data_IF_595598010377
#
_entry.id   IF_595598010377
#
_cell.length_a   1.000
_cell.length_b   1.000
_cell.length_c   1.000
_cell.angle_alpha   90.00
_cell.angle_beta   90.00
_cell.angle_gamma   90.00
#
_symmetry.space_group_name_H-M   'P 1'
#
loop_
_entity.id
_entity.type
_entity.pdbx_description
1 polymer ?
#
# COMPACT_ATOMS: atom_id res chain seq x y z
N UNK A 1 -23.87 -19.13 5.38
CA UNK A 1 -22.87 -18.92 4.51
C UNK A 1 -21.89 -19.97 4.38
N UNK A 2 -21.56 -20.93 3.60
CA UNK A 2 -20.29 -21.87 3.06
C UNK A 2 -19.16 -21.06 2.77
N UNK A 3 -18.38 -20.32 3.16
CA UNK A 3 -17.25 -19.48 2.66
C UNK A 3 -16.10 -20.55 2.28
N UNK A 4 -16.23 -20.24 0.76
CA UNK A 4 -15.37 -21.34 0.14
C UNK A 4 -13.62 -20.78 -0.04
N UNK A 5 -13.06 -21.09 1.12
CA UNK A 5 -11.94 -20.74 1.87
C UNK A 5 -10.98 -22.15 0.94
N UNK A 6 -9.74 -21.09 0.16
CA UNK A 6 -8.90 -21.95 -0.60
C UNK A 6 -7.58 -22.73 0.29
N UNK A 7 -7.21 -23.28 0.41
CA UNK A 7 -5.99 -23.73 0.77
C UNK A 7 -5.15 -24.49 0.34
N UNK A 8 -3.43 -24.14 0.85
CA UNK A 8 -2.14 -24.48 0.33
C UNK A 8 -1.85 -25.35 1.11
N UNK A 9 -1.06 -26.26 0.47
CA UNK A 9 0.31 -27.16 1.02
C UNK A 9 1.54 -26.32 1.57
N UNK A 10 1.98 -26.24 3.00
CA UNK A 10 3.44 -25.86 3.26
C UNK A 10 3.98 -26.52 3.85
N UNK A 11 5.18 -26.82 4.21
CA UNK A 11 5.67 -27.33 4.73
C UNK A 11 5.96 -26.89 5.60
N UNK A 12 5.74 -26.97 7.28
CA UNK A 12 6.34 -26.47 8.40
C UNK A 12 7.89 -26.58 8.79
N UNK A 13 8.48 -26.21 9.98
CA UNK A 13 9.60 -26.07 10.27
C UNK A 13 10.10 -26.90 10.72
N UNK A 14 9.30 -28.28 11.09
CA UNK A 14 9.70 -29.78 11.62
C UNK A 14 9.14 -30.88 10.31
N UNK A 15 9.17 -29.70 9.03
CA UNK A 15 9.61 -31.02 7.60
C UNK A 15 8.02 -31.34 7.84
N UNK A 16 7.16 -31.27 8.04
CA UNK A 16 5.26 -31.90 8.13
C UNK A 16 4.75 -30.84 7.10
N UNK A 17 3.67 -31.57 6.16
CA UNK A 17 3.12 -31.23 5.43
C UNK A 17 1.41 -30.96 6.14
N UNK A 18 1.11 -29.54 6.24
CA UNK A 18 0.25 -28.73 6.58
C UNK A 18 -0.71 -27.69 5.50
N UNK A 19 -1.74 -27.44 5.65
CA UNK A 19 -2.96 -27.08 5.07
C UNK A 19 -2.80 -25.94 5.75
N UNK A 20 -2.31 -24.38 5.13
CA UNK A 20 -2.24 -23.29 5.39
C UNK A 20 -3.61 -22.51 4.44
N UNK A 21 -3.88 -21.66 5.37
CA UNK A 21 -5.48 -21.05 4.52
C UNK A 21 -4.63 -20.14 3.44
N UNK A 22 -5.16 -20.18 2.16
CA UNK A 22 -4.69 -19.26 1.24
C UNK A 22 -5.47 -18.17 0.44
N UNK A 23 -5.17 -17.19 -0.07
CA UNK A 23 -5.68 -16.04 -0.11
C UNK A 23 -7.11 -15.96 -0.03
N UNK A 24 -7.56 -14.89 0.96
CA UNK A 24 -8.65 -14.41 1.57
C UNK A 24 -9.04 -13.17 0.85
N UNK A 25 -8.50 -12.81 -0.15
CA UNK A 25 -8.77 -11.40 -0.64
C UNK A 25 -8.53 -11.83 -2.14
N UNK A 26 -9.72 -10.40 -3.24
CA UNK A 26 -9.39 -11.03 -4.29
C UNK A 26 -7.74 -10.49 -4.73
N UNK A 27 -7.43 -11.00 -6.44
CA UNK A 27 -6.63 -11.02 -7.03
C UNK A 27 -5.95 -9.23 -7.36
N UNK A 28 -5.37 -8.63 -7.25
CA UNK A 28 -4.97 -7.48 -7.92
C UNK A 28 -5.72 -7.55 -9.19
N UNK A 29 -5.96 -6.13 -10.09
CA UNK A 29 -6.76 -5.96 -11.25
C UNK A 29 -5.28 -5.94 -12.48
N UNK A 30 -4.40 -4.95 -11.81
CA UNK A 30 -3.25 -4.31 -12.71
C UNK A 30 -2.67 -5.87 -13.83
N UNK A 31 -2.92 -5.79 -14.78
CA UNK A 31 -2.31 -6.37 -15.69
C UNK A 31 -1.12 -6.10 -16.09
N UNK A 32 -0.79 -4.83 -15.90
CA UNK A 32 0.57 -4.10 -16.57
C UNK A 32 0.75 -3.27 -15.61
N UNK A 33 1.79 -2.60 -15.42
CA UNK A 33 2.98 -1.61 -14.73
C UNK A 33 1.90 -0.01 -14.92
N UNK A 34 1.77 0.77 -14.14
CA UNK A 34 1.45 2.33 -14.81
C UNK A 34 2.37 3.03 -14.49
N UNK A 35 2.56 3.37 -15.28
CA UNK A 35 3.33 4.94 -15.30
C UNK A 35 2.76 6.22 -15.39
N UNK A 36 2.73 6.79 -13.70
CA UNK A 36 1.78 7.85 -13.70
C UNK A 36 2.75 9.21 -13.95
N UNK A 37 3.60 9.12 -14.63
CA UNK A 37 4.24 10.39 -15.35
C UNK A 37 3.55 10.64 -16.98
N UNK A 38 3.13 9.86 -17.14
CA UNK A 38 2.19 9.82 -18.65
C UNK A 38 1.31 10.42 -18.62
N UNK A 39 0.60 10.87 -17.26
CA UNK A 39 -0.70 11.67 -17.37
C UNK A 39 -0.37 13.30 -16.60
N UNK A 40 1.09 13.80 -16.92
CA UNK A 40 2.06 14.70 -16.01
C UNK A 40 3.18 15.15 -17.87
N UNK A 41 2.08 16.20 -18.62
CA UNK A 41 3.03 16.26 -19.55
C UNK A 41 4.06 17.31 -19.35
N UNK A 42 4.16 17.79 -18.26
CA UNK A 42 5.02 18.84 -18.16
C UNK A 42 6.13 18.57 -17.13
N UNK A 43 7.17 18.89 -17.01
CA UNK A 43 8.40 19.02 -15.48
C UNK A 43 7.47 19.28 -14.74
N UNK A 44 7.13 20.71 -14.49
CA UNK A 44 6.50 21.27 -13.23
C UNK A 44 5.13 20.18 -12.89
N UNK A 45 4.45 20.05 -13.86
CA UNK A 45 3.06 19.18 -13.48
C UNK A 45 3.40 17.85 -12.43
N UNK A 46 4.78 17.61 -12.89
CA UNK A 46 5.40 16.11 -11.92
C UNK A 46 5.70 16.65 -10.90
N UNK A 47 7.13 18.15 -10.72
CA UNK A 47 7.06 18.44 -9.70
C UNK A 47 5.84 18.75 -8.57
N UNK A 48 4.48 19.62 -8.97
CA UNK A 48 3.73 20.01 -8.15
C UNK A 48 2.52 18.38 -7.75
N UNK A 49 2.80 17.71 -8.75
CA UNK A 49 2.60 16.05 -8.17
C UNK A 49 3.49 15.76 -6.49
N UNK A 50 4.57 15.70 -7.11
CA UNK A 50 5.23 15.18 -6.31
C UNK A 50 5.92 16.04 -4.65
N UNK A 51 5.20 17.39 -4.40
CA UNK A 51 5.64 17.80 -3.61
C UNK A 51 3.94 17.89 -3.34
N UNK A 52 2.74 17.45 -3.85
CA UNK A 52 1.39 16.94 -3.08
C UNK A 52 1.06 15.84 -3.05
N UNK A 53 1.92 14.66 -3.42
CA UNK A 53 1.57 13.43 -2.44
C UNK A 53 3.04 12.99 -1.67
N UNK A 54 3.83 14.16 -1.93
CA UNK A 54 4.64 13.87 -0.57
C UNK A 54 4.62 15.15 0.20
N UNK A 55 3.51 15.64 0.73
CA UNK A 55 3.17 16.88 1.59
C UNK A 55 3.86 16.81 2.47
N UNK A 56 4.01 15.31 3.54
CA UNK A 56 5.07 15.50 4.70
C UNK A 56 6.43 15.93 4.49
N UNK A 57 6.97 15.67 3.56
CA UNK A 57 8.38 16.06 3.67
C UNK A 57 8.50 17.72 2.85
N UNK A 58 7.40 18.18 1.93
CA UNK A 58 7.31 19.74 1.26
C UNK A 58 6.62 20.70 2.22
N UNK A 59 5.57 19.91 3.05
CA UNK A 59 4.87 21.12 3.81
C UNK A 59 5.16 21.87 4.77
N UNK A 60 5.47 23.20 4.92
CA UNK A 60 6.26 23.45 5.81
C UNK A 60 4.97 24.02 6.84
N UNK A 61 4.01 23.92 6.56
CA UNK A 61 2.83 24.26 7.52
C UNK A 61 1.99 23.34 8.10
N UNK A 62 2.76 21.68 8.11
CA UNK A 62 2.50 20.42 8.46
C UNK A 62 3.26 20.25 9.60
N UNK A 63 2.47 20.90 10.44
CA UNK A 63 3.33 20.56 12.00
C UNK A 63 2.53 19.12 12.20
N UNK A 64 3.56 17.65 12.95
CA UNK A 64 3.10 16.89 13.01
C UNK A 64 2.22 16.55 13.99
N UNK A 65 1.61 15.31 15.04
CA UNK A 65 1.50 15.33 16.42
C UNK A 65 2.10 16.13 17.40
N UNK A 66 3.40 16.48 16.99
CA UNK A 66 4.49 17.70 17.90
C UNK A 66 3.37 19.04 17.95
N UNK A 67 2.63 19.24 17.02
CA UNK A 67 1.70 20.20 17.31
C UNK A 67 0.64 20.06 18.47
N UNK A 68 0.43 18.65 18.46
CA UNK A 68 -0.74 18.47 19.55
C UNK A 68 -0.06 18.58 20.79
N UNK A 69 -0.18 19.62 21.72
CA UNK A 69 0.14 19.85 23.13
C UNK A 69 -1.64 19.35 23.39
N UNK A 70 -1.77 18.12 23.95
CA UNK A 70 -3.15 17.98 24.75
C UNK A 70 -2.52 17.60 26.53
N UNK A 71 -2.82 18.71 26.89
CA UNK A 71 -2.78 18.50 28.01
C UNK A 71 -3.48 17.34 28.88
N UNK A 72 -2.73 16.23 29.36
CA UNK A 72 -3.16 14.87 30.08
C UNK A 72 -4.00 15.47 31.42
#
# INVERSE_FOLDING_TARGET
MADNYTYEEKEDFEGKKVKVLGPTYDAGKPAQKEDWTEKLATGDERMRYLRTALRYWYSADWFGSEKRKQEA
#
